data_IF_353046790937
#
_entry.id   IF_353046790937
#
_cell.length_a   1.000
_cell.length_b   1.000
_cell.length_c   1.000
_cell.angle_alpha   90.00
_cell.angle_beta   90.00
_cell.angle_gamma   90.00
#
_symmetry.space_group_name_H-M   'P 1'
#
loop_
_entity.id
_entity.type
_entity.pdbx_description
1 polymer ?
#
# COMPACT_ATOMS: atom_id res chain seq x y z
N UNK A 1 53.94 25.77 30.48
CA UNK A 1 53.93 27.25 29.59
C UNK A 1 52.08 27.06 29.34
N UNK A 2 52.11 28.23 29.27
CA UNK A 2 50.07 28.48 29.76
C UNK A 2 48.90 27.51 28.69
N UNK A 3 48.50 27.59 29.32
CA UNK A 3 47.05 26.82 28.76
C UNK A 3 45.96 28.24 28.42
N UNK A 4 45.42 27.88 27.38
CA UNK A 4 44.46 29.24 26.82
C UNK A 4 42.98 28.55 26.92
N UNK A 5 42.17 28.85 27.97
CA UNK A 5 40.53 28.93 27.46
C UNK A 5 40.21 29.75 26.63
N UNK A 6 39.20 28.80 25.82
CA UNK A 6 38.11 29.67 25.28
C UNK A 6 36.55 29.52 25.47
N UNK A 7 36.20 30.79 25.53
CA UNK A 7 35.17 30.65 26.50
C UNK A 7 33.98 30.37 25.27
N UNK A 8 33.19 29.65 25.17
CA UNK A 8 31.78 29.54 23.99
C UNK A 8 31.02 29.92 25.21
N UNK A 9 30.82 31.35 24.10
CA UNK A 9 28.97 31.75 25.08
C UNK A 9 27.49 31.38 24.56
N UNK A 10 26.85 30.53 25.38
CA UNK A 10 25.72 29.85 24.74
C UNK A 10 24.64 31.56 24.70
N UNK A 11 23.77 31.52 23.74
CA UNK A 11 22.91 32.20 22.99
C UNK A 11 21.45 31.75 23.41
N UNK A 12 21.04 31.74 24.36
CA UNK A 12 19.66 30.82 24.19
C UNK A 12 18.57 32.38 23.78
N UNK A 13 18.07 32.22 22.53
CA UNK A 13 16.95 32.88 21.77
C UNK A 13 15.38 32.29 22.51
N UNK A 14 14.77 32.86 23.42
CA UNK A 14 13.87 32.44 23.86
C UNK A 14 12.44 32.71 22.64
N UNK A 15 11.82 32.13 22.02
CA UNK A 15 10.88 32.74 20.85
C UNK A 15 9.59 32.82 22.04
N UNK A 16 8.70 33.73 22.39
CA UNK A 16 7.78 33.87 23.17
C UNK A 16 5.93 33.59 22.00
N UNK A 17 5.60 32.78 22.07
CA UNK A 17 4.34 32.23 21.68
C UNK A 17 3.97 33.28 21.90
N UNK A 18 2.95 33.78 21.48
CA UNK A 18 1.56 34.80 21.50
C UNK A 18 0.44 34.38 21.35
N UNK A 19 -0.43 33.31 22.29
CA UNK A 19 -1.76 32.67 21.75
C UNK A 19 -2.93 33.90 21.82
N UNK A 20 -3.39 34.68 20.56
CA UNK A 20 -4.56 35.37 20.31
C UNK A 20 -5.50 34.78 20.73
N UNK A 21 -6.29 34.65 21.75
CA UNK A 21 -7.87 33.95 21.97
C UNK A 21 -8.61 34.74 21.47
N UNK A 22 -9.50 34.21 20.02
CA UNK A 22 -10.94 34.68 19.43
C UNK A 22 -11.49 33.72 20.21
N UNK A 23 -12.43 34.74 21.23
CA UNK A 23 -14.02 33.96 21.65
C UNK A 23 -14.96 34.41 20.91
N UNK A 24 -15.74 33.64 20.40
CA UNK A 24 -16.97 33.62 19.56
C UNK A 24 -18.19 33.12 20.65
N UNK A 25 -19.21 34.08 20.67
CA UNK A 25 -20.59 33.63 21.33
C UNK A 25 -21.76 33.02 20.70
N UNK A 26 -22.00 32.33 21.71
CA UNK A 26 -23.01 31.18 21.98
C UNK A 26 -24.45 31.53 20.55
N UNK A 27 -24.91 30.36 20.17
CA UNK A 27 -26.35 30.32 19.30
C UNK A 27 -26.71 29.09 18.76
N UNK A 28 -27.39 29.15 19.63
CA UNK A 28 -28.43 27.93 19.05
C UNK A 28 -28.62 26.60 19.15
N UNK A 29 -29.21 25.47 19.73
CA UNK A 29 -29.42 24.21 20.01
C UNK A 29 -30.25 23.93 18.55
N UNK A 30 -29.98 22.72 17.75
CA UNK A 30 -31.00 22.11 17.31
C UNK A 30 -30.54 20.52 17.65
N UNK A 31 -31.58 19.52 18.34
CA UNK A 31 -31.39 18.39 18.38
C UNK A 31 -32.18 18.00 16.90
N UNK A 32 -31.19 16.63 16.12
CA UNK A 32 -31.41 16.03 15.08
C UNK A 32 -31.19 14.50 15.28
N UNK A 33 -31.81 13.48 15.39
CA UNK A 33 -31.70 12.48 16.30
C UNK A 33 -30.57 11.21 15.38
N UNK A 34 -29.94 10.85 16.16
CA UNK A 34 -28.88 9.42 15.72
C UNK A 34 -29.59 8.69 14.82
N UNK A 35 -29.48 8.79 13.25
CA UNK A 35 -29.27 7.57 12.81
C UNK A 35 -28.21 7.08 12.08
N UNK A 36 -27.68 5.88 12.70
CA UNK A 36 -26.50 5.15 13.11
C UNK A 36 -26.13 4.36 11.66
N UNK A 37 -25.45 5.51 10.81
CA UNK A 37 -24.99 5.11 9.43
C UNK A 37 -23.38 5.38 9.80
N UNK A 38 -22.36 5.26 10.43
CA UNK A 38 -20.96 5.81 10.11
C UNK A 38 -20.99 5.47 8.44
N UNK A 39 -21.24 6.80 7.78
CA UNK A 39 -20.26 6.40 6.63
C UNK A 39 -19.21 6.93 6.77
N UNK A 40 -18.25 6.47 6.41
CA UNK A 40 -16.19 7.07 6.59
C UNK A 40 -16.11 7.99 6.49
N UNK A 41 -15.59 9.06 7.19
CA UNK A 41 -15.91 10.66 6.67
C UNK A 41 -14.62 10.65 6.09
N UNK A 42 -15.12 11.15 4.50
CA UNK A 42 -13.63 10.76 3.55
C UNK A 42 -13.40 12.46 3.75
N UNK A 43 -12.30 13.05 4.50
CA UNK A 43 -11.46 14.22 4.37
C UNK A 43 -10.35 14.25 3.52
N UNK A 44 -10.80 14.94 2.76
CA UNK A 44 -10.03 14.74 1.60
C UNK A 44 -9.62 13.24 0.59
N UNK A 45 -8.16 12.95 0.18
CA UNK A 45 -8.02 12.18 -0.81
C UNK A 45 -7.61 10.77 0.17
N UNK A 46 -8.41 10.23 1.19
CA UNK A 46 -8.19 9.49 1.96
C UNK A 46 -9.55 8.85 2.28
N UNK A 47 -9.00 7.53 2.56
CA UNK A 47 -9.94 6.42 3.24
C UNK A 47 -9.46 5.78 4.36
N UNK A 48 -10.26 5.62 5.67
CA UNK A 48 -9.06 5.38 6.85
C UNK A 48 -8.13 6.29 7.35
N UNK A 49 -7.58 6.79 7.00
CA UNK A 49 -6.78 7.52 7.03
C UNK A 49 -5.48 7.35 6.80
N UNK A 50 -5.39 6.91 5.47
CA UNK A 50 -4.57 6.49 3.88
C UNK A 50 -4.97 6.77 2.53
N UNK A 51 -3.95 7.64 2.36
CA UNK A 51 -4.25 8.59 0.64
C UNK A 51 -4.46 7.49 -0.48
N UNK A 52 -5.69 7.78 -1.18
CA UNK A 52 -5.95 7.28 -2.46
C UNK A 52 -5.29 7.99 -3.85
N UNK A 53 -5.40 7.32 -4.88
CA UNK A 53 -5.20 8.07 -6.04
C UNK A 53 -6.70 7.74 -6.98
N UNK A 54 -7.47 8.37 -7.37
CA UNK A 54 -8.11 8.16 -8.85
C UNK A 54 -7.62 8.08 -9.78
N UNK A 55 -7.40 7.33 -10.57
CA UNK A 55 -6.62 7.34 -11.67
C UNK A 55 -7.61 7.33 -12.96
N UNK A 56 -8.97 7.57 -12.94
CA UNK A 56 -9.98 7.80 -14.03
C UNK A 56 -10.22 6.57 -14.49
N UNK A 57 -10.49 5.52 -14.08
CA UNK A 57 -10.32 3.94 -14.77
C UNK A 57 -11.96 4.08 -14.71
N UNK A 58 -12.29 3.15 -15.50
CA UNK A 58 -13.59 2.84 -15.98
C UNK A 58 -14.52 2.21 -14.99
N UNK A 59 -13.98 1.69 -13.71
CA UNK A 59 -14.40 1.04 -12.67
C UNK A 59 -14.67 2.12 -11.38
N UNK A 60 -13.92 3.23 -11.76
CA UNK A 60 -13.97 4.33 -10.00
C UNK A 60 -13.21 3.70 -9.37
N UNK A 61 -12.40 2.44 -9.17
CA UNK A 61 -11.28 2.06 -8.08
C UNK A 61 -10.64 2.85 -7.95
N UNK A 62 -10.34 3.21 -6.72
CA UNK A 62 -9.70 4.05 -5.81
C UNK A 62 -8.34 3.27 -5.71
N UNK A 63 -6.70 3.33 -6.07
CA UNK A 63 -5.68 2.74 -5.65
C UNK A 63 -4.87 3.17 -4.42
N UNK A 64 -4.69 2.78 -3.73
CA UNK A 64 -3.59 3.59 -2.15
C UNK A 64 -2.03 4.14 -2.87
N UNK A 65 -2.03 5.11 -2.32
CA UNK A 65 -0.91 6.15 -2.80
C UNK A 65 0.65 5.42 -2.17
N UNK A 66 0.45 4.39 -1.73
CA UNK A 66 1.77 3.53 -1.18
C UNK A 66 1.32 2.01 -0.70
N UNK A 67 2.14 1.40 -0.79
CA UNK A 67 2.30 -0.20 -0.53
C UNK A 67 2.11 -0.50 1.15
N UNK A 68 1.54 -1.34 2.09
CA UNK A 68 1.07 -1.38 3.09
C UNK A 68 2.37 -1.53 3.74
N UNK A 69 2.66 -1.12 4.95
CA UNK A 69 4.04 -0.72 5.53
C UNK A 69 4.55 0.20 5.36
N UNK A 70 4.24 1.23 3.66
CA UNK A 70 5.37 2.03 3.83
C UNK A 70 4.22 3.40 4.00
N UNK A 71 4.79 4.57 4.01
CA UNK A 71 4.69 5.48 4.33
C UNK A 71 4.78 5.90 3.33
N UNK A 72 5.57 6.23 1.89
CA UNK A 72 5.63 7.15 0.75
C UNK A 72 5.27 6.34 -0.63
N UNK A 73 5.39 6.59 -1.79
CA UNK A 73 4.96 6.27 -2.96
C UNK A 73 6.26 4.85 -3.37
N UNK A 74 7.12 5.95 -2.95
CA UNK A 74 8.72 5.10 -3.51
C UNK A 74 8.95 3.89 -2.37
N UNK A 75 8.79 3.38 -1.31
CA UNK A 75 8.96 2.60 -0.37
C UNK A 75 8.41 1.29 -0.93
N UNK A 76 9.29 0.27 -0.42
CA UNK A 76 8.57 -1.11 -0.83
C UNK A 76 7.41 -1.64 0.18
N UNK A 77 7.79 -0.91 1.69
CA UNK A 77 6.67 -1.28 2.58
C UNK A 77 7.01 -3.02 2.45
N UNK A 78 5.46 -3.57 3.48
CA UNK A 78 6.21 -4.64 4.28
C UNK A 78 5.66 -6.10 2.64
N UNK A 79 6.06 -6.97 3.42
CA UNK A 79 6.02 -8.48 2.37
C UNK A 79 5.12 -9.27 3.40
N UNK A 80 4.12 -9.71 2.55
CA UNK A 80 2.99 -11.16 2.81
C UNK A 80 2.81 -12.35 2.10
N UNK A 81 2.82 -13.20 3.15
CA UNK A 81 2.64 -14.54 2.02
C UNK A 81 1.02 -14.29 1.79
N UNK A 82 0.78 -15.35 0.96
CA UNK A 82 -0.60 -14.30 0.38
C UNK A 82 -1.53 -15.38 1.09
N UNK A 83 -2.92 -14.89 1.11
CA UNK A 83 -3.90 -15.20 2.42
C UNK A 83 -3.22 -15.12 3.99
N UNK A 84 -1.85 -14.48 4.19
CA UNK A 84 -1.75 -14.24 5.63
C UNK A 84 -1.96 -12.48 5.59
N UNK A 85 -2.16 -12.19 6.78
CA UNK A 85 -2.50 -10.94 7.12
C UNK A 85 -1.47 -10.19 8.46
N UNK A 86 -0.32 -10.99 8.49
CA UNK A 86 1.21 -10.63 8.93
C UNK A 86 2.58 -10.79 8.40
N UNK A 87 2.99 -9.83 8.58
CA UNK A 87 4.33 -10.00 7.87
C UNK A 87 5.13 -11.11 9.06
N UNK A 88 6.06 -11.94 8.53
CA UNK A 88 7.00 -12.98 9.16
C UNK A 88 8.75 -12.56 8.71
N UNK A 89 9.68 -13.39 9.43
CA UNK A 89 10.80 -13.34 9.38
C UNK A 89 11.21 -14.51 8.45
N UNK A 90 10.60 -15.67 8.24
CA UNK A 90 10.83 -16.45 7.39
C UNK A 90 9.41 -16.86 6.15
N UNK A 91 9.83 -16.74 5.11
CA UNK A 91 8.90 -17.63 3.89
C UNK A 91 9.17 -18.53 3.48
N UNK A 92 8.47 -19.62 3.37
CA UNK A 92 8.69 -20.90 3.37
C UNK A 92 7.43 -21.55 3.21
N UNK A 93 7.38 -22.68 2.33
CA UNK A 93 6.50 -24.01 2.78
C UNK A 93 5.26 -24.51 3.62
N UNK A 94 6.44 -24.36 4.69
CA UNK A 94 6.16 -25.04 5.78
C UNK A 94 5.58 -24.35 7.06
N UNK A 95 5.66 -22.95 6.88
CA UNK A 95 4.68 -22.10 7.71
C UNK A 95 3.90 -21.01 7.05
N UNK A 96 3.80 -21.66 6.06
CA UNK A 96 2.83 -21.11 5.48
C UNK A 96 1.05 -21.50 5.63
N UNK A 97 0.17 -20.73 6.24
CA UNK A 97 -0.69 -21.22 6.84
C UNK A 97 -1.79 -21.31 5.84
N UNK A 98 -1.91 -20.52 4.83
CA UNK A 98 -2.72 -21.09 3.86
C UNK A 98 -2.05 -21.89 2.35
N UNK A 99 -1.02 -22.50 2.73
CA UNK A 99 -0.88 -23.30 1.44
C UNK A 99 -1.56 -24.83 1.52
N UNK A 100 -1.81 -25.07 0.33
CA UNK A 100 -2.88 -26.24 0.17
C UNK A 100 -4.21 -25.98 0.60
N UNK A 101 -4.60 -25.22 1.46
CA UNK A 101 -6.15 -24.81 2.13
C UNK A 101 -6.86 -24.20 0.65
N UNK A 102 -8.46 -24.77 0.53
CA UNK A 102 -8.85 -24.28 -0.27
C UNK A 102 -9.86 -23.38 -0.28
N UNK A 103 -8.91 -22.01 -0.94
CA UNK A 103 -9.90 -20.42 -0.32
C UNK A 103 -10.39 -20.06 -2.13
N UNK A 104 -11.57 -19.52 -2.22
CA UNK A 104 -12.37 -18.63 -2.80
C UNK A 104 -11.05 -17.38 -3.08
N UNK A 105 -11.31 -16.55 -3.59
CA UNK A 105 -11.29 -14.96 -3.77
C UNK A 105 -11.35 -14.35 -2.22
N UNK A 106 -10.09 -14.08 -1.59
CA UNK A 106 -10.08 -13.42 -0.38
C UNK A 106 -10.10 -12.16 -0.46
N UNK A 107 -10.45 -11.60 -1.45
CA UNK A 107 -11.10 -9.95 -1.21
C UNK A 107 -11.64 -9.53 -0.25
N UNK A 108 -11.42 -8.71 0.72
CA UNK A 108 -12.44 -8.23 1.83
C UNK A 108 -12.58 -8.91 3.05
N UNK A 109 -11.93 -10.04 2.94
CA UNK A 109 -12.21 -11.17 4.11
C UNK A 109 -11.26 -10.84 5.31
N UNK A 110 -11.31 -10.11 6.03
CA UNK A 110 -10.29 -9.74 7.11
C UNK A 110 -9.63 -10.84 7.45
N UNK A 111 -9.57 -11.86 7.77
CA UNK A 111 -9.39 -13.21 7.96
C UNK A 111 -7.62 -13.52 6.97
N UNK A 112 -8.52 -13.22 5.50
CA UNK A 112 -6.92 -14.13 4.86
C UNK A 112 -6.57 -12.42 3.91
N UNK A 113 -7.31 -11.47 3.89
CA UNK A 113 -6.89 -9.87 3.28
C UNK A 113 -5.98 -9.08 3.80
N UNK A 114 -4.74 -9.06 3.70
CA UNK A 114 -3.82 -8.48 4.32
C UNK A 114 -4.54 -6.57 4.26
N UNK A 115 -4.94 -6.37 2.87
CA UNK A 115 -4.83 -5.04 3.01
C UNK A 115 -6.34 -4.69 4.01
N UNK A 116 -7.82 -5.44 3.93
CA UNK A 116 -8.53 -5.32 4.85
C UNK A 116 -8.12 -5.28 6.53
N UNK A 117 -7.10 -6.44 6.56
CA UNK A 117 -7.25 -6.66 8.11
C UNK A 117 -5.81 -5.55 8.61
N UNK A 118 -5.03 -4.90 7.87
CA UNK A 118 -3.80 -3.82 8.34
C UNK A 118 -4.48 -2.70 8.20
N UNK A 119 -5.71 -2.23 6.99
CA UNK A 119 -6.02 -0.53 6.74
C UNK A 119 -7.27 -0.28 6.84
N UNK A 120 -8.15 -1.72 7.32
CA UNK A 120 -9.58 -1.89 7.81
C UNK A 120 -10.47 -0.76 6.54
N UNK A 121 -11.47 -0.67 6.95
CA UNK A 121 -12.71 0.09 6.14
C UNK A 121 -13.43 -0.89 4.91
N UNK A 122 -12.93 -0.19 3.32
CA UNK A 122 -13.17 -0.73 1.96
C UNK A 122 -11.72 -1.02 1.23
N UNK A 123 -10.49 -0.89 2.00
CA UNK A 123 -9.75 -1.15 1.65
C UNK A 123 -9.64 -2.78 1.40
N UNK A 124 -8.68 -3.27 0.62
CA UNK A 124 -8.74 -5.06 -0.07
C UNK A 124 -7.63 -4.93 -0.69
N UNK A 125 -7.14 -6.09 -0.87
CA UNK A 125 -6.35 -6.86 -2.50
C UNK A 125 -7.20 -6.25 -3.81
N UNK A 126 -6.19 -5.80 -5.01
CA UNK A 126 -6.99 -5.81 -6.19
C UNK A 126 -7.42 -7.08 -6.92
N UNK A 127 -8.03 -7.51 -7.21
CA UNK A 127 -8.59 -8.60 -8.22
C UNK A 127 -7.82 -8.70 -9.95
N UNK A 128 -7.62 -10.00 -9.72
CA UNK A 128 -6.86 -10.17 -11.29
C UNK A 128 -7.33 -9.14 -12.55
N UNK A 129 -8.56 -8.97 -12.56
CA UNK A 129 -9.54 -8.09 -13.35
C UNK A 129 -8.80 -6.08 -13.16
N UNK A 130 -9.14 -6.19 -12.20
CA UNK A 130 -8.55 -5.10 -11.87
C UNK A 130 -7.28 -4.65 -12.07
N UNK A 131 -6.46 -5.40 -11.80
CA UNK A 131 -4.97 -5.36 -12.49
C UNK A 131 -4.98 -5.21 -14.19
N UNK A 132 -5.75 -6.31 -14.54
CA UNK A 132 -6.09 -5.88 -16.12
C UNK A 132 -6.25 -4.79 -16.55
N UNK A 133 -7.41 -3.92 -15.83
CA UNK A 133 -8.16 -2.78 -16.27
C UNK A 133 -6.71 -1.86 -15.59
N UNK A 134 -6.19 -1.78 -14.59
CA UNK A 134 -5.03 -0.59 -14.56
C UNK A 134 -3.97 -1.12 -16.40
N UNK A 135 -3.46 -2.14 -16.14
CA UNK A 135 -2.28 -2.59 -17.34
C UNK A 135 -3.19 -2.10 -18.48
N UNK A 136 -4.56 -2.55 -19.12
CA UNK A 136 -4.59 -1.98 -19.90
C UNK A 136 -5.36 -0.40 -20.48
N UNK A 137 -5.36 0.41 -19.32
CA UNK A 137 -6.20 1.46 -19.25
C UNK A 137 -4.94 2.75 -19.18
N UNK A 138 -3.90 2.23 -18.53
CA UNK A 138 -2.92 2.98 -18.16
C UNK A 138 -1.61 3.22 -18.97
N UNK A 139 -0.77 4.26 -18.63
CA UNK A 139 0.66 4.61 -19.37
C UNK A 139 1.56 3.96 -18.25
N UNK A 140 2.56 3.02 -18.84
CA UNK A 140 3.50 2.36 -17.81
C UNK A 140 4.80 3.20 -17.88
N UNK A 141 5.17 3.53 -17.06
CA UNK A 141 6.75 3.85 -17.61
C UNK A 141 7.66 3.72 -16.20
N UNK A 142 8.60 3.17 -16.80
CA UNK A 142 10.07 2.38 -15.70
C UNK A 142 11.01 3.70 -15.50
N UNK A 143 10.87 3.93 -14.25
CA UNK A 143 11.34 5.20 -13.67
C UNK A 143 11.88 4.96 -12.34
N UNK A 144 12.55 6.02 -12.15
CA UNK A 144 12.97 6.23 -10.36
C UNK A 144 12.08 7.08 -10.03
N UNK A 145 11.81 6.69 -8.55
CA UNK A 145 11.30 7.84 -7.69
C UNK A 145 11.81 7.79 -6.32
N UNK A 146 12.69 9.14 -5.85
CA UNK A 146 13.31 9.02 -4.52
C UNK A 146 14.51 8.00 -4.95
N UNK A 147 15.08 7.19 -3.86
CA UNK A 147 16.04 6.21 -4.73
C UNK A 147 15.45 4.84 -5.09
N UNK A 148 14.26 4.60 -5.42
CA UNK A 148 13.88 2.99 -5.86
C UNK A 148 13.27 2.88 -7.10
N UNK A 149 13.74 2.31 -8.16
CA UNK A 149 13.23 1.86 -9.32
C UNK A 149 11.42 1.44 -9.03
N UNK A 150 10.88 1.67 -10.32
CA UNK A 150 9.36 1.13 -10.46
C UNK A 150 8.84 1.26 -11.56
N UNK A 151 7.28 1.06 -11.21
CA UNK A 151 6.68 1.69 -12.75
C UNK A 151 5.86 2.89 -12.18
N UNK A 152 5.74 4.16 -12.94
CA UNK A 152 5.07 4.80 -12.88
C UNK A 152 3.82 4.87 -13.71
N UNK A 153 2.78 5.12 -12.98
CA UNK A 153 1.20 4.28 -13.96
C UNK A 153 0.50 5.34 -13.70
N UNK A 154 -0.09 5.89 -15.26
CA UNK A 154 -0.40 7.19 -15.14
C UNK A 154 -1.67 6.50 -15.97
N UNK A 155 -2.92 7.20 -14.94
CA UNK A 155 -4.13 6.63 -15.41
C UNK A 155 -5.02 8.15 -16.55
N UNK A 156 -5.95 7.67 -17.29
CA UNK A 156 -6.75 8.69 -18.28
C UNK A 156 -7.16 9.64 -17.82
N UNK A 157 -6.93 10.05 -16.77
CA UNK A 157 -7.06 11.80 -16.04
C UNK A 157 -5.89 12.40 -15.84
N UNK A 158 -4.57 11.79 -15.94
CA UNK A 158 -3.56 12.52 -15.89
C UNK A 158 -3.23 12.23 -14.30
N UNK A 159 -3.40 11.71 -13.46
CA UNK A 159 -3.30 11.49 -12.44
C UNK A 159 -2.74 10.07 -12.31
N UNK A 160 -1.29 9.94 -11.25
CA UNK A 160 -0.57 8.49 -10.98
C UNK A 160 -0.26 8.34 -9.80
N UNK A 161 -0.26 6.83 -10.00
CA UNK A 161 0.67 5.89 -8.81
C UNK A 161 2.40 5.48 -9.25
N UNK A 162 2.94 5.07 -8.16
CA UNK A 162 4.15 4.80 -8.00
C UNK A 162 3.79 2.95 -7.74
N UNK A 163 4.56 2.30 -8.50
CA UNK A 163 4.09 0.80 -7.97
C UNK A 163 6.23 0.43 -7.96
N UNK A 164 6.73 0.20 -6.45
CA UNK A 164 8.00 0.27 -6.47
C UNK A 164 8.42 -1.21 -6.87
N UNK A 165 9.35 -1.56 -7.59
CA UNK A 165 9.93 -2.59 -7.86
C UNK A 165 10.69 -3.46 -6.31
N UNK A 166 9.80 -3.86 -5.47
CA UNK A 166 10.43 -4.62 -3.95
C UNK A 166 11.07 -5.56 -3.94
N UNK A 167 11.21 -6.48 -5.58
CA UNK A 167 11.79 -7.86 -5.41
C UNK A 167 10.34 -8.65 -4.65
N UNK A 168 11.18 -9.50 -4.25
CA UNK A 168 10.61 -11.06 -3.27
C UNK A 168 11.06 -10.95 -2.24
N UNK A 169 10.47 -11.45 -1.25
CA UNK A 169 10.93 -12.27 -0.09
C UNK A 169 10.55 -13.72 0.05
N UNK A 170 11.57 -14.56 0.13
CA UNK A 170 12.05 -16.04 -0.05
C UNK A 170 13.03 -16.82 1.11
N UNK A 171 12.42 -17.72 2.07
CA UNK A 171 12.69 -17.74 3.04
C UNK A 171 13.36 -16.71 4.47
N UNK A 172 14.56 -16.44 4.44
CA UNK A 172 15.15 -15.09 5.51
C UNK A 172 15.21 -13.93 4.44
N UNK A 173 15.27 -13.97 3.32
CA UNK A 173 16.23 -12.67 2.25
C UNK A 173 15.11 -12.47 1.53
N UNK A 174 14.87 -11.27 1.40
CA UNK A 174 14.51 -10.18 -0.32
C UNK A 174 15.66 -10.24 -1.10
N UNK A 175 15.41 -10.59 -2.32
CA UNK A 175 15.79 -11.02 -4.05
C UNK A 175 14.90 -9.53 -4.56
N UNK A 176 16.05 -9.33 -5.42
CA UNK A 176 15.60 -8.94 -6.92
C UNK A 176 14.99 -7.28 -6.78
N UNK A 177 15.33 -6.94 -5.43
CA UNK A 177 14.85 -4.87 -5.37
C UNK A 177 15.75 -4.57 -6.20
N UNK A 178 14.76 -3.19 -7.00
CA UNK A 178 14.55 -1.78 -8.00
C UNK A 178 15.22 -3.12 -9.37
N UNK A 179 14.73 -4.70 -9.27
CA UNK A 179 14.53 -5.02 -10.53
C UNK A 179 12.95 -5.63 -10.84
N UNK A 180 12.96 -6.25 -10.25
CA UNK A 180 11.33 -6.48 -10.31
C UNK A 180 10.95 -6.20 -8.95
N UNK A 181 9.24 -5.94 -9.59
CA UNK A 181 8.05 -5.88 -8.57
C UNK A 181 7.24 -7.15 -8.74
N UNK A 182 6.92 -7.47 -7.51
CA UNK A 182 5.61 -8.49 -7.17
C UNK A 182 4.64 -8.19 -6.53
N UNK A 183 3.31 -8.42 -6.67
CA UNK A 183 2.31 -7.72 -5.72
C UNK A 183 1.33 -8.94 -6.04
N UNK A 184 0.53 -9.39 -4.57
CA UNK A 184 -0.56 -10.21 -4.64
C UNK A 184 -1.69 -9.55 -5.59
N UNK A 185 -2.79 -10.61 -5.91
CA UNK A 185 -3.98 -10.63 -6.22
C UNK A 185 -4.83 -11.32 -5.14
N UNK A 186 -6.19 -10.80 -4.87
CA UNK A 186 -7.04 -11.63 -3.88
C UNK A 186 -7.34 -12.82 -4.46
N UNK A 187 -7.08 -13.59 -5.78
CA UNK A 187 -7.51 -14.45 -6.67
C UNK A 187 -6.55 -15.70 -5.95
N UNK A 188 -7.04 -17.05 -5.97
CA UNK A 188 -6.30 -17.58 -5.96
C UNK A 188 -6.03 -18.43 -7.20
N UNK A 189 -5.11 -19.34 -7.49
CA UNK A 189 -4.91 -19.95 -8.60
C UNK A 189 -5.76 -21.76 -8.58
N UNK A 190 -7.05 -21.70 -9.89
CA UNK A 190 -8.08 -22.56 -9.14
C UNK A 190 -7.42 -23.99 -9.54
N UNK A 191 -6.25 -24.19 -10.31
CA UNK A 191 -5.79 -25.51 -10.51
C UNK A 191 -4.92 -26.14 -9.31
N UNK A 192 -4.32 -25.69 -9.22
CA UNK A 192 -3.17 -25.68 -7.57
C UNK A 192 -3.58 -25.18 -6.24
N UNK A 193 -3.68 -25.21 -5.35
CA UNK A 193 -3.64 -24.85 -3.89
C UNK A 193 -2.87 -24.57 -3.60
N UNK A 194 -1.68 -24.52 -3.49
CA UNK A 194 -0.52 -24.11 -3.33
C UNK A 194 -0.09 -22.87 -4.19
N UNK A 195 -0.73 -22.02 -4.58
CA UNK A 195 -0.46 -21.05 -6.14
C UNK A 195 -1.59 -19.88 -5.93
N UNK A 196 -1.39 -18.57 -5.74
CA UNK A 196 -1.90 -17.94 -5.68
C UNK A 196 -1.72 -16.61 -7.42
N UNK A 197 -2.68 -16.26 -7.51
CA UNK A 197 -2.41 -14.94 -8.88
C UNK A 197 -1.56 -14.01 -8.17
N UNK A 198 -0.38 -13.43 -9.02
CA UNK A 198 0.11 -12.51 -8.85
C UNK A 198 0.39 -11.24 -9.72
N UNK A 199 0.76 -9.92 -9.72
CA UNK A 199 1.06 -9.29 -10.93
C UNK A 199 2.81 -8.95 -10.48
N UNK A 200 3.32 -9.60 -11.85
CA UNK A 200 4.78 -9.18 -12.08
C UNK A 200 5.42 -8.39 -13.19
N UNK A 201 6.55 -7.50 -12.51
CA UNK A 201 6.92 -6.22 -13.71
C UNK A 201 8.45 -6.72 -13.50
N UNK A 202 9.37 -6.19 -14.60
CA UNK A 202 10.42 -6.24 -14.45
C UNK A 202 10.71 -4.69 -15.61
N UNK A 203 11.95 -3.86 -15.58
CA UNK A 203 12.20 -3.43 -16.37
C UNK A 203 11.67 -2.70 -17.65
N UNK A 204 11.89 -4.27 -18.17
CA UNK A 204 10.89 -4.66 -19.93
C UNK A 204 9.48 -4.62 -19.81
N UNK A 205 8.72 -3.76 -20.31
CA UNK A 205 7.45 -3.88 -20.21
C UNK A 205 6.85 -4.80 -20.35
N UNK A 206 7.46 -5.68 -21.44
CA UNK A 206 7.12 -6.97 -22.09
C UNK A 206 7.09 -8.45 -20.91
N UNK A 207 7.94 -8.10 -19.77
CA UNK A 207 7.98 -8.65 -18.52
C UNK A 207 6.90 -8.56 -17.50
N UNK A 208 5.63 -7.84 -17.54
CA UNK A 208 4.52 -7.72 -17.03
C UNK A 208 3.49 -8.45 -17.05
N UNK A 209 3.64 -9.53 -16.21
CA UNK A 209 2.23 -10.39 -16.22
C UNK A 209 1.65 -10.43 -15.17
N UNK A 210 0.25 -11.07 -14.93
CA UNK A 210 -0.44 -11.78 -14.32
C UNK A 210 -0.42 -13.10 -14.45
N UNK A 211 0.30 -13.72 -13.71
CA UNK A 211 0.48 -15.46 -13.50
C UNK A 211 0.69 -15.54 -12.27
N UNK A 212 0.46 -16.87 -11.89
CA UNK A 212 0.38 -18.09 -10.50
C UNK A 212 1.58 -18.02 -10.06
N UNK A 213 1.63 -17.97 -8.62
CA UNK A 213 3.49 -18.31 -8.02
C UNK A 213 2.91 -19.06 -6.67
N UNK A 214 3.83 -19.09 -6.14
CA UNK A 214 3.82 -20.16 -4.58
C UNK A 214 3.55 -19.42 -3.45
N UNK A 215 1.85 -19.44 -2.93
CA UNK A 215 1.37 -18.80 -1.40
C UNK A 215 2.32 -17.85 -0.52
N UNK A 216 3.63 -19.09 -0.41
CA UNK A 216 4.31 -19.14 0.80
C UNK A 216 5.33 -18.00 0.56
N UNK A 217 5.40 -17.65 -0.66
CA UNK A 217 6.36 -16.19 -1.08
C UNK A 217 6.22 -14.99 -0.59
N UNK A 218 6.86 -14.30 -0.18
CA UNK A 218 6.72 -12.61 0.24
C UNK A 218 6.32 -11.82 -0.73
N UNK A 219 5.54 -11.10 -0.93
CA UNK A 219 5.19 -10.31 -2.03
C UNK A 219 4.60 -9.14 -1.28
N UNK A 220 4.72 -7.68 -1.68
CA UNK A 220 4.22 -6.40 -1.82
C UNK A 220 2.51 -6.74 -1.84
N UNK A 221 1.73 -5.38 -0.89
CA UNK A 221 0.31 -5.55 -1.08
C UNK A 221 0.30 -4.33 -1.57
N UNK A 222 -0.44 -3.65 -2.91
CA UNK A 222 -0.91 -2.64 -3.05
C UNK A 222 -2.61 -2.48 -2.95
N UNK A 223 -3.04 -1.55 -1.76
CA UNK A 223 -4.67 -1.63 -1.83
C UNK A 223 -5.53 -0.83 -2.59
N UNK A 224 -6.38 -1.27 -2.71
CA UNK A 224 -7.39 -0.71 -3.43
C UNK A 224 -8.83 -0.89 -2.78
N UNK A 225 -9.57 0.14 -3.34
CA UNK A 225 -11.08 0.73 -2.52
C UNK A 225 -12.18 1.01 -3.97
N UNK A 226 -13.52 0.55 -3.32
CA UNK A 226 -14.33 0.93 -4.48
C UNK A 226 -15.03 2.76 -4.26
#
# INVERSE_FOLDING_TARGET
MKAVLSKLSLLIVAMTIVFASCEKESGSENNKPEDGNENPEVVGNTINGHEYVDLGLPSGLKWASCNIGATSAEEFGDYYAWGETSIKSEYIESNCSTNGVNLSDISSNAQYDAARANWGSTWRLPTIDELKELKNNCTLEWTWQGVNHGYKITGPNGNSIFLPAGGYYNDSSVFSKNEIGQYWTSSPYENNLQYAMRFSFGKDVSNIEISEYYRYMGYSVRPVSN
#
